data_IF_985231187966
#
_entry.id   IF_985231187966
#
_cell.length_a   1.000
_cell.length_b   1.000
_cell.length_c   1.000
_cell.angle_alpha   90.00
_cell.angle_beta   90.00
_cell.angle_gamma   90.00
#
_symmetry.space_group_name_H-M   'P 1'
#
loop_
_entity.id
_entity.type
_entity.pdbx_description
1 polymer ?
#
# COMPACT_ATOMS: atom_id res chain seq x y z
N UNK A 1 2.94 10.67 8.93
CA UNK A 1 2.21 11.66 8.23
C UNK A 1 0.88 11.18 7.57
N UNK A 2 -0.24 11.29 7.32
CA UNK A 2 -1.12 10.21 6.63
C UNK A 2 -0.48 9.70 5.31
N UNK A 3 -0.37 9.03 4.59
CA UNK A 3 -0.36 8.14 3.27
C UNK A 3 -1.90 7.72 2.41
N UNK A 4 -2.08 7.99 1.42
CA UNK A 4 -3.33 7.96 0.58
C UNK A 4 -2.31 6.31 -0.46
N UNK A 5 -2.89 5.72 -0.24
CA UNK A 5 -2.64 4.39 -0.78
C UNK A 5 -3.68 4.36 -1.92
N UNK A 6 -3.68 4.22 -3.29
CA UNK A 6 -4.51 3.81 -4.23
C UNK A 6 -3.91 2.47 -4.98
N UNK A 7 -5.33 1.30 -4.60
CA UNK A 7 -4.54 -0.26 -4.71
C UNK A 7 -5.28 -1.29 -5.75
N UNK A 8 -5.15 -2.33 -6.66
CA UNK A 8 -6.02 -3.15 -7.10
C UNK A 8 -5.77 -4.44 -6.07
N UNK A 9 -6.94 -4.70 -5.79
CA UNK A 9 -7.10 -5.84 -5.29
C UNK A 9 -8.25 -5.78 -4.86
N UNK A 10 -8.25 -6.93 -3.39
CA UNK A 10 -10.11 -7.25 -3.43
C UNK A 10 -9.53 -7.16 -1.86
N UNK A 11 -10.89 -6.82 -1.44
CA UNK A 11 -11.69 -6.15 0.73
C UNK A 11 -11.58 -7.70 1.18
N UNK A 12 -11.04 -8.03 2.03
CA UNK A 12 -11.37 -8.88 2.81
C UNK A 12 -11.72 -8.61 4.40
N UNK A 13 -13.08 -9.34 4.79
CA UNK A 13 -13.07 -8.83 5.87
C UNK A 13 -11.94 -9.37 7.33
N UNK A 14 -11.42 -8.47 8.70
CA UNK A 14 -10.47 -9.01 9.25
C UNK A 14 -10.99 -10.53 9.94
N UNK A 15 -12.29 -10.75 10.36
CA UNK A 15 -12.25 -12.24 10.86
C UNK A 15 -12.22 -13.47 10.11
N UNK A 16 -12.19 -13.29 8.64
CA UNK A 16 -12.19 -14.16 7.79
C UNK A 16 -10.60 -14.24 7.62
N UNK A 17 -9.54 -12.92 6.89
CA UNK A 17 -7.97 -12.67 7.15
C UNK A 17 -7.95 -13.84 8.07
N UNK A 18 -7.97 -13.61 8.90
CA UNK A 18 -7.17 -13.67 10.39
C UNK A 18 -7.73 -15.44 10.59
N UNK A 19 -8.41 -15.87 10.70
CA UNK A 19 -9.05 -17.31 9.69
C UNK A 19 -8.46 -18.18 8.70
N UNK A 20 -8.21 -17.26 7.66
CA UNK A 20 -7.06 -17.80 6.82
C UNK A 20 -5.48 -18.15 7.04
N UNK A 21 -4.87 -16.84 8.14
CA UNK A 21 -3.79 -16.88 8.17
C UNK A 21 -3.86 -17.95 9.56
N UNK A 22 -4.67 -18.20 10.33
CA UNK A 22 -4.09 -19.23 11.58
C UNK A 22 -4.31 -20.37 10.51
N UNK A 23 -5.05 -20.49 9.82
CA UNK A 23 -4.93 -21.99 9.24
C UNK A 23 -4.19 -22.63 8.54
N UNK A 24 -3.02 -21.27 7.81
CA UNK A 24 -2.02 -21.01 7.71
C UNK A 24 -0.47 -21.09 8.24
N UNK A 25 -1.15 -21.27 9.84
CA UNK A 25 0.27 -21.12 10.65
C UNK A 25 0.74 -19.74 11.07
N UNK A 26 -0.08 -18.65 10.40
CA UNK A 26 -0.21 -17.46 10.95
C UNK A 26 -0.47 -16.54 12.10
N UNK A 27 -0.06 -15.56 12.95
CA UNK A 27 -0.62 -14.77 13.59
C UNK A 27 -2.17 -14.15 12.91
N UNK A 28 -3.01 -13.88 14.04
CA UNK A 28 -3.84 -13.08 13.67
C UNK A 28 -3.41 -12.03 13.66
N UNK A 29 -4.22 -10.78 12.74
CA UNK A 29 -4.21 -9.29 12.21
C UNK A 29 -4.55 -8.46 13.00
N UNK A 30 -5.80 -9.16 13.83
CA UNK A 30 -6.52 -7.98 14.86
C UNK A 30 -6.91 -6.81 13.95
N UNK A 31 -7.21 -6.66 12.92
CA UNK A 31 -7.38 -5.23 12.36
C UNK A 31 -6.02 -4.83 12.68
N UNK A 32 -4.86 -4.64 12.86
CA UNK A 32 -3.68 -3.91 13.12
C UNK A 32 -3.13 -4.09 11.97
N UNK A 33 -2.03 -3.19 11.42
CA UNK A 33 -1.16 -3.08 10.22
C UNK A 33 0.01 -3.75 10.58
N UNK A 34 0.60 -4.31 9.32
CA UNK A 34 2.07 -4.96 9.63
C UNK A 34 2.82 -3.82 10.39
N UNK A 35 3.89 -3.87 11.24
CA UNK A 35 4.77 -2.85 11.74
C UNK A 35 5.94 -2.11 11.44
N UNK A 36 6.15 -3.70 10.40
CA UNK A 36 7.56 -3.21 9.41
C UNK A 36 7.26 -3.79 7.75
N UNK A 37 8.33 -3.12 7.11
CA UNK A 37 8.32 -3.84 5.90
C UNK A 37 8.30 -5.09 5.60
N UNK A 38 8.98 -5.75 6.85
CA UNK A 38 8.74 -7.02 6.66
C UNK A 38 7.50 -7.64 7.22
N UNK A 39 6.52 -7.65 6.46
CA UNK A 39 5.34 -8.33 6.78
C UNK A 39 4.68 -9.54 6.83
N UNK A 40 5.36 -10.68 7.54
CA UNK A 40 5.05 -12.06 7.56
C UNK A 40 3.91 -12.87 6.70
N UNK A 41 2.75 -11.70 6.77
CA UNK A 41 1.62 -12.29 5.82
C UNK A 41 2.04 -12.21 4.47
N UNK A 42 2.30 -10.79 4.25
CA UNK A 42 2.75 -10.35 2.43
C UNK A 42 3.55 -11.55 1.84
N UNK A 43 4.67 -11.79 3.09
CA UNK A 43 5.90 -13.09 2.58
C UNK A 43 5.24 -13.66 2.12
N UNK A 44 4.21 -14.56 2.99
CA UNK A 44 3.67 -15.72 2.98
C UNK A 44 2.63 -15.84 1.48
N UNK A 45 1.97 -14.55 1.45
CA UNK A 45 0.77 -14.37 0.29
C UNK A 45 1.89 -14.32 -1.04
N UNK A 46 3.29 -14.03 -1.31
CA UNK A 46 4.34 -13.48 -1.80
C UNK A 46 4.52 -15.07 -2.89
N UNK A 47 4.76 -15.95 -1.67
CA UNK A 47 4.93 -17.32 -1.52
C UNK A 47 4.22 -18.40 -2.53
N UNK A 48 3.38 -18.11 -1.87
CA UNK A 48 1.93 -18.89 -2.28
C UNK A 48 1.65 -19.04 -3.63
N UNK A 49 1.38 -17.45 -4.10
CA UNK A 49 0.93 -17.11 -5.47
C UNK A 49 1.76 -16.89 -6.07
N UNK A 50 3.22 -16.80 -5.98
CA UNK A 50 4.34 -16.53 -6.98
C UNK A 50 4.52 -15.16 -7.19
N UNK A 51 2.98 -14.62 -6.55
CA UNK A 51 3.05 -12.83 -7.13
C UNK A 51 4.29 -11.80 -6.27
N UNK A 52 5.02 -11.49 -6.70
CA UNK A 52 6.05 -10.73 -6.04
C UNK A 52 5.43 -9.52 -5.74
N UNK A 53 4.83 -8.93 -6.53
CA UNK A 53 3.97 -7.21 -5.94
C UNK A 53 2.52 -7.60 -5.26
N UNK A 54 2.20 -9.07 -4.15
CA UNK A 54 1.47 -9.08 -3.06
C UNK A 54 1.38 -8.79 -2.24
N UNK A 55 0.43 -7.93 -1.83
CA UNK A 55 0.80 -7.28 -0.26
C UNK A 55 -0.91 -7.38 0.47
N UNK A 56 -0.79 -7.59 1.95
CA UNK A 56 -1.82 -7.01 2.59
C UNK A 56 -1.76 -5.92 3.57
N UNK A 57 -2.23 -5.07 2.92
CA UNK A 57 -2.87 -3.51 3.58
C UNK A 57 -4.23 -3.61 4.61
N UNK A 58 -3.72 -3.17 6.03
CA UNK A 58 -4.70 -3.07 6.59
C UNK A 58 -5.00 -1.29 6.67
N UNK A 59 -6.03 -0.64 6.70
CA UNK A 59 -5.37 0.90 6.94
C UNK A 59 -5.90 1.06 8.54
N UNK A 60 -4.92 1.92 8.84
CA UNK A 60 -5.11 2.73 10.21
C UNK A 60 -4.76 4.24 10.26
N UNK A 61 -5.43 4.31 11.38
CA UNK A 61 -5.11 5.82 12.11
C UNK A 61 -5.00 6.31 13.37
N UNK A 62 -4.01 7.63 13.32
CA UNK A 62 -3.71 7.08 14.81
C UNK A 62 -5.45 7.75 15.56
N UNK A 63 -6.08 7.18 16.52
CA UNK A 63 -7.20 7.50 17.29
C UNK A 63 -7.86 7.00 17.05
N UNK A 64 -8.13 5.98 15.44
CA UNK A 64 -9.39 5.12 15.56
C UNK A 64 -9.41 3.97 15.96
N UNK A 65 -10.63 2.93 15.98
CA UNK A 65 -10.45 2.21 16.17
C UNK A 65 -10.08 1.09 15.25
N UNK A 66 -9.77 -0.16 15.10
CA UNK A 66 -8.92 -1.77 14.70
C UNK A 66 -10.23 -1.36 13.15
N UNK A 67 -9.13 -1.67 12.28
CA UNK A 67 -9.92 -1.69 10.60
C UNK A 67 -11.02 -3.16 11.10
N UNK A 68 -12.34 -2.91 10.33
CA UNK A 68 -12.59 -4.37 10.46
C UNK A 68 -12.67 -4.94 8.91
N UNK A 69 -11.69 -4.49 8.16
CA UNK A 69 -11.31 -5.02 6.85
C UNK A 69 -9.71 -4.67 6.43
N UNK A 70 -9.21 -5.62 5.82
CA UNK A 70 -7.83 -6.04 5.47
C UNK A 70 -7.80 -5.68 3.45
N UNK A 71 -6.81 -5.52 3.04
CA UNK A 71 -7.28 -5.22 1.56
C UNK A 71 -5.92 -5.88 1.39
N UNK A 72 -6.13 -7.14 0.27
CA UNK A 72 -5.35 -7.64 -0.57
C UNK A 72 -4.78 -7.53 -1.84
N UNK A 73 -3.90 -6.70 -2.22
CA UNK A 73 -3.16 -5.57 -2.97
C UNK A 73 -1.89 -6.74 -3.90
N UNK A 74 -2.20 -6.44 -5.02
CA UNK A 74 -1.96 -7.22 -6.20
C UNK A 74 -0.56 -6.12 -6.89
N UNK A 75 -1.17 -4.41 -7.06
CA UNK A 75 -1.02 -3.55 -7.13
C UNK A 75 -1.36 -2.12 -6.86
N UNK A 76 -0.19 -1.34 -6.17
CA UNK A 76 -1.00 0.09 -5.48
C UNK A 76 0.47 1.02 -5.40
N UNK A 77 -0.03 2.16 -5.50
CA UNK A 77 0.76 3.08 -5.31
C UNK A 77 0.45 4.11 -4.62
N UNK A 78 1.56 4.70 -3.75
CA UNK A 78 1.22 5.48 -2.46
C UNK A 78 1.28 6.93 -3.05
N UNK A 79 0.55 8.00 -2.33
CA UNK A 79 1.06 9.18 -2.37
C UNK A 79 0.29 9.76 -1.21
N UNK A 80 1.17 11.19 -0.92
CA UNK A 80 1.67 11.65 0.52
C UNK A 80 0.89 12.96 0.55
N UNK A 81 0.35 13.49 -0.62
CA UNK A 81 -0.10 15.09 -0.27
C UNK A 81 -0.66 15.08 -1.80
N UNK A 82 -0.43 15.16 -3.15
CA UNK A 82 -1.03 15.18 -4.41
C UNK A 82 -0.21 14.63 -5.47
N UNK A 83 -0.80 13.90 -6.53
CA UNK A 83 0.08 13.71 -7.29
C UNK A 83 -0.90 13.01 -8.90
N UNK A 84 -0.95 13.59 -9.49
CA UNK A 84 -1.48 12.97 -10.89
C UNK A 84 -1.37 11.49 -11.12
N UNK A 85 -2.09 10.33 -10.95
CA UNK A 85 -1.79 9.01 -11.11
C UNK A 85 -2.27 8.50 -12.50
N UNK A 86 -1.38 7.97 -13.43
CA UNK A 86 -1.98 7.16 -15.13
C UNK A 86 -2.08 6.37 -14.99
N UNK A 87 -3.49 5.71 -14.26
CA UNK A 87 -3.79 4.17 -14.26
C UNK A 87 -3.87 2.77 -14.81
N UNK A 88 -3.50 3.60 -16.06
CA UNK A 88 -3.00 2.46 -17.25
C UNK A 88 -2.00 2.22 -17.56
N UNK A 89 -0.81 3.29 -16.58
CA UNK A 89 0.52 3.22 -16.80
C UNK A 89 0.97 2.90 -15.14
N UNK A 90 0.72 2.78 -14.22
CA UNK A 90 1.20 2.77 -12.91
C UNK A 90 0.31 1.99 -12.25
N UNK A 91 -0.46 1.05 -12.85
CA UNK A 91 -1.38 0.16 -11.89
C UNK A 91 -1.82 -0.81 -12.98
N UNK A 92 -1.52 -2.60 -12.48
CA UNK A 92 -1.94 -3.68 -13.32
C UNK A 92 -3.94 -3.31 -13.03
N UNK A 93 -3.96 -3.20 -14.61
CA UNK A 93 -5.48 -3.14 -14.94
C UNK A 93 -6.34 -4.76 -14.97
N UNK A 94 -5.19 -5.83 -15.14
CA UNK A 94 -5.62 -7.42 -14.79
C UNK A 94 -5.06 -8.06 -13.36
N UNK A 95 -5.54 -8.37 -12.77
CA UNK A 95 -5.22 -9.34 -11.73
C UNK A 95 -4.06 -10.41 -12.29
N UNK A 96 -2.93 -10.73 -11.84
CA UNK A 96 -2.47 -11.60 -11.83
C UNK A 96 -2.80 -13.20 -12.05
N UNK A 97 -2.15 -14.14 -12.67
CA UNK A 97 -2.66 -15.16 -12.77
C UNK A 97 -2.31 -15.82 -11.27
N UNK A 98 -3.36 -17.01 -10.79
CA UNK A 98 -3.12 -17.03 -9.28
C UNK A 98 -3.57 -16.38 -8.29
N UNK A 99 -4.29 -14.54 -8.34
CA UNK A 99 -5.02 -14.01 -7.89
C UNK A 99 -6.34 -14.04 -7.52
N UNK A 100 -7.09 -14.85 -8.53
CA UNK A 100 -8.70 -15.24 -8.56
C UNK A 100 -8.68 -16.28 -7.81
N UNK A 101 -7.74 -17.22 -7.24
CA UNK A 101 -7.80 -18.83 -6.44
C UNK A 101 -7.35 -18.18 -5.12
N UNK A 102 -6.39 -17.54 -4.71
CA UNK A 102 -6.12 -17.20 -3.40
C UNK A 102 -7.34 -16.42 -3.20
N UNK A 103 -8.20 -15.63 -3.97
CA UNK A 103 -9.10 -14.12 -3.62
C UNK A 103 -10.11 -15.83 -2.89
N UNK A 104 -10.46 -16.63 -3.31
CA UNK A 104 -11.94 -17.39 -3.61
C UNK A 104 -11.13 -18.58 -2.31
N UNK A 105 -10.05 -18.53 -2.52
CA UNK A 105 -9.48 -19.46 -1.03
C UNK A 105 -9.72 -18.71 0.03
N UNK A 106 -9.21 -17.55 0.68
CA UNK A 106 -10.00 -16.75 1.97
C UNK A 106 -10.84 -16.37 1.96
N UNK A 107 -12.01 -16.26 1.20
CA UNK A 107 -13.35 -16.13 0.99
C UNK A 107 -13.61 -17.39 1.58
N UNK A 108 -13.33 -18.63 0.98
CA UNK A 108 -13.86 -19.64 1.47
C UNK A 108 -13.84 -19.84 2.99
N UNK A 109 -12.94 -19.41 4.16
CA UNK A 109 -12.95 -18.76 5.47
C UNK A 109 -14.11 -18.35 6.12
N UNK A 110 -15.10 -17.55 5.50
CA UNK A 110 -16.10 -16.99 5.75
C UNK A 110 -16.62 -17.67 6.78
N UNK A 111 -17.51 -18.85 6.44
CA UNK A 111 -18.26 -19.79 7.50
C UNK A 111 -17.20 -20.05 8.87
N UNK A 112 -15.92 -20.25 8.51
CA UNK A 112 -14.77 -20.92 9.97
C UNK A 112 -15.16 -19.17 10.79
N UNK A 113 -14.99 -18.14 9.93
CA UNK A 113 -15.11 -16.41 10.80
C UNK A 113 -16.57 -16.62 11.40
N UNK A 114 -17.52 -16.85 11.19
CA UNK A 114 -19.27 -16.63 11.42
C UNK A 114 -19.54 -15.36 10.73
N UNK A 115 -18.81 -15.22 9.38
CA UNK A 115 -19.31 -13.75 8.65
C UNK A 115 -20.42 -14.70 7.80
N UNK A 116 -21.61 -14.33 7.87
CA UNK A 116 -22.22 -14.41 6.11
C UNK A 116 -21.23 -14.09 5.25
N UNK A 117 -21.75 -14.61 4.09
CA UNK A 117 -21.03 -13.87 3.03
C UNK A 117 -20.91 -12.45 1.71
N UNK A 118 -20.73 -11.37 2.89
CA UNK A 118 -21.14 -10.33 2.56
C UNK A 118 -20.12 -9.99 0.97
N UNK A 119 -20.36 -9.22 0.66
CA UNK A 119 -19.64 -8.28 -1.10
C UNK A 119 -17.70 -8.42 -0.50
N UNK A 120 -17.45 -8.88 0.49
CA UNK A 120 -15.92 -9.32 0.74
C UNK A 120 -15.52 -10.34 -0.55
N UNK A 121 -14.29 -9.66 -1.25
CA UNK A 121 -13.89 -10.64 -2.48
C UNK A 121 -13.86 -9.41 -3.63
N UNK A 122 -14.51 -8.27 -3.61
CA UNK A 122 -14.81 -7.87 -4.88
C UNK A 122 -13.37 -7.16 -5.91
N UNK A 123 -13.36 -7.40 -6.43
CA UNK A 123 -11.61 -6.83 -6.82
C UNK A 123 -12.05 -5.81 -7.88
N UNK A 124 -11.47 -4.75 -6.91
CA UNK A 124 -11.60 -3.14 -7.60
C UNK A 124 -10.86 -2.42 -7.58
N UNK A 125 -10.17 -1.14 -7.98
CA UNK A 125 -10.08 -0.06 -7.28
C UNK A 125 -10.31 0.73 -5.59
N UNK A 126 -9.18 0.39 -5.10
CA UNK A 126 -9.64 1.11 -3.35
C UNK A 126 -8.46 2.35 -3.07
N UNK A 127 -9.12 3.13 -2.46
CA UNK A 127 -8.09 4.65 -1.95
C UNK A 127 -8.41 4.11 -0.35
N UNK A 128 -7.27 3.81 -0.03
CA UNK A 128 -6.55 3.30 1.76
C UNK A 128 -6.12 5.18 2.16
N UNK A 129 -6.74 5.16 3.33
CA UNK A 129 -5.76 6.20 3.98
C UNK A 129 -4.72 5.26 5.52
N UNK A 130 -3.54 5.56 5.48
CA UNK A 130 -2.65 4.63 6.22
C UNK A 130 -1.62 5.64 7.20
N UNK A 131 -1.94 5.74 8.12
CA UNK A 131 -0.79 6.40 9.27
C UNK A 131 0.66 5.78 9.76
N UNK A 132 1.18 4.74 8.07
CA UNK A 132 2.16 4.38 8.15
C UNK A 132 3.37 4.63 8.15
N UNK A 133 4.08 3.99 9.80
CA UNK A 133 5.41 5.09 9.96
C UNK A 133 6.52 4.68 8.74
N UNK A 134 6.96 5.70 8.91
CA UNK A 134 7.95 5.82 7.59
C UNK A 134 8.25 4.77 6.34
N UNK A 135 7.55 4.52 5.79
CA UNK A 135 7.89 5.07 4.12
C UNK A 135 8.31 5.82 3.57
N UNK A 136 9.85 5.94 3.89
CA UNK A 136 10.59 7.03 3.68
C UNK A 136 10.06 6.17 1.98
N UNK A 137 9.03 7.44 1.29
CA UNK A 137 9.42 7.32 -0.22
C UNK A 137 10.81 7.22 -0.89
N UNK A 138 11.22 6.46 -1.56
CA UNK A 138 12.16 6.47 -2.15
C UNK A 138 11.62 7.58 -3.16
N UNK A 139 12.11 9.13 -2.83
CA UNK A 139 12.04 9.84 -3.97
C UNK A 139 12.98 9.62 -4.96
N UNK A 140 12.32 9.33 -6.27
CA UNK A 140 12.66 9.40 -7.82
C UNK A 140 14.48 9.84 -7.15
N UNK A 141 15.48 9.53 -7.79
CA UNK A 141 16.48 10.25 -7.23
C UNK A 141 16.47 11.39 -8.76
N UNK A 142 16.23 12.35 -8.58
CA UNK A 142 15.79 13.08 -10.00
C UNK A 142 17.34 13.87 -10.27
N UNK A 143 18.18 13.27 -10.89
CA UNK A 143 19.16 14.21 -11.00
C UNK A 143 19.24 15.64 -11.51
N UNK A 144 19.54 16.79 -10.79
CA UNK A 144 19.42 18.02 -11.10
C UNK A 144 20.69 18.09 -12.54
N UNK A 145 19.97 19.35 -13.41
CA UNK A 145 20.51 19.29 -14.54
C UNK A 145 22.39 19.53 -14.76
N UNK A 146 22.62 20.20 -13.33
CA UNK A 146 23.93 20.22 -13.08
C UNK A 146 24.79 18.81 -12.51
N UNK A 147 24.16 18.23 -12.67
CA UNK A 147 24.47 16.35 -12.36
C UNK A 147 24.66 16.22 -11.18
N UNK A 148 24.48 16.76 -10.22
CA UNK A 148 24.53 16.20 -8.97
C UNK A 148 23.89 15.76 -8.09
N UNK A 149 24.02 14.99 -7.30
CA UNK A 149 23.11 13.91 -6.49
C UNK A 149 23.18 14.04 -5.06
N UNK A 150 21.88 14.11 -4.26
CA UNK A 150 21.48 14.55 -2.93
C UNK A 150 21.03 12.80 -2.32
N UNK A 151 21.37 12.93 -0.84
CA UNK A 151 20.58 12.00 0.07
C UNK A 151 19.29 12.34 0.79
N UNK A 152 19.47 13.79 0.84
CA UNK A 152 17.47 14.23 1.00
C UNK A 152 17.25 15.60 0.78
N UNK A 153 15.80 15.67 0.27
CA UNK A 153 15.64 16.50 -0.08
C UNK A 153 15.62 17.94 0.09
N UNK A 154 16.05 18.40 1.42
CA UNK A 154 16.39 19.95 2.45
C UNK A 154 17.87 19.96 1.57
N UNK A 155 18.82 18.97 1.80
CA UNK A 155 20.39 19.50 0.73
C UNK A 155 20.02 19.76 -0.67
N UNK A 156 19.44 19.21 -1.21
CA UNK A 156 18.98 19.45 -2.59
C UNK A 156 18.29 20.70 -2.47
N UNK A 157 17.19 20.90 -1.85
CA UNK A 157 16.63 22.24 -2.11
C UNK A 157 17.95 24.07 -1.52
N UNK A 158 19.01 23.24 -0.67
CA UNK A 158 19.83 24.08 0.14
C UNK A 158 20.41 24.32 -1.50
N UNK A 159 20.68 23.52 -2.08
CA UNK A 159 21.47 23.66 -3.47
C UNK A 159 21.09 24.58 -4.32
N UNK A 160 20.07 24.18 -4.46
CA UNK A 160 19.30 24.86 -5.42
C UNK A 160 19.24 26.20 -5.47
N UNK A 161 18.74 26.63 -4.01
CA UNK A 161 18.85 28.18 -3.72
C UNK A 161 20.06 28.49 -3.70
N UNK A 162 21.20 27.92 -3.25
CA UNK A 162 22.96 28.53 -2.81
C UNK A 162 23.19 28.91 -4.04
N UNK A 163 23.13 27.56 -5.20
CA UNK A 163 23.79 27.45 -6.53
C UNK A 163 23.42 28.13 -7.67
N UNK A 164 22.22 27.39 -7.94
CA UNK A 164 21.41 28.06 -8.80
C UNK A 164 20.29 29.05 -8.48
N UNK A 165 20.04 29.92 -7.02
CA UNK A 165 19.32 30.85 -7.25
C UNK A 165 17.78 30.79 -7.00
N UNK A 166 17.46 29.54 -6.91
CA UNK A 166 16.28 28.91 -7.46
C UNK A 166 15.39 29.32 -6.20
N UNK A 167 14.80 30.29 -6.20
CA UNK A 167 13.42 30.40 -5.00
C UNK A 167 12.07 29.38 -4.92
N UNK A 168 12.33 28.61 -4.52
CA UNK A 168 11.01 27.29 -4.50
C UNK A 168 10.35 27.76 -3.33
N UNK A 169 9.32 27.55 -3.15
CA UNK A 169 8.05 27.62 -2.00
C UNK A 169 8.87 26.61 -0.88
N UNK A 170 9.16 26.53 0.01
CA UNK A 170 9.23 25.13 1.29
C UNK A 170 7.95 24.22 0.86
N UNK A 171 7.78 22.97 0.48
CA UNK A 171 7.05 22.40 0.55
C UNK A 171 5.92 22.94 -0.44
N UNK A 172 6.30 23.17 -1.72
CA UNK A 172 5.56 23.74 -2.86
C UNK A 172 4.06 22.00 -2.60
N UNK A 173 3.45 22.04 -2.78
CA UNK A 173 2.42 21.25 -3.16
C UNK A 173 2.69 20.69 -4.68
N UNK A 174 2.60 19.53 -5.08
CA UNK A 174 3.13 19.15 -6.31
C UNK A 174 2.25 19.82 -7.40
N UNK A 175 2.41 20.53 -8.37
CA UNK A 175 1.78 20.85 -9.50
C UNK A 175 1.10 19.69 -10.07
N UNK A 176 -0.34 20.17 -10.04
CA UNK A 176 -0.69 19.54 -11.60
C UNK A 176 -0.96 19.45 -12.89
N UNK A 177 0.38 19.03 -13.54
CA UNK A 177 0.51 19.48 -14.74
C UNK A 177 -0.16 17.91 -15.33
#
# INVERSE_FOLDING_TARGET
>A
MPQYTLLRGFKVPIPVLDAFLVANGLDETYGTPPMDYKDPASDFLREKTGIPKIRLIIPARMHFSSADFGYIAYDWVMTFAQREIELDKELLDQAPAGFAELRNEIIGFAKEAGVSAQPGGLTSLFTTVTDERAYDAQEVIDREECGQTFEDFFSRQDHRRDVHGVQLKMNPLPLNE
#
